data_IF_651777829418
#
_entry.id   IF_651777829418
#
_cell.length_a   1.000
_cell.length_b   1.000
_cell.length_c   1.000
_cell.angle_alpha   90.00
_cell.angle_beta   90.00
_cell.angle_gamma   90.00
#
_symmetry.space_group_name_H-M   'P 1'
#
loop_
_entity.id
_entity.type
_entity.pdbx_description
1 polymer ?
#
# COMPACT_ATOMS: atom_id res chain seq x y z
N UNK A 1 12.44 4.54 19.88
CA UNK A 1 11.08 3.38 19.23
C UNK A 1 10.14 4.06 19.62
N UNK A 2 9.33 4.64 18.68
CA UNK A 2 7.83 5.33 19.07
C UNK A 2 7.31 4.63 17.97
N UNK A 3 6.78 4.21 18.65
CA UNK A 3 5.07 3.44 18.37
C UNK A 3 4.47 3.96 17.07
N UNK A 4 4.28 2.67 16.37
CA UNK A 4 3.27 2.55 14.73
C UNK A 4 2.18 2.74 15.23
N UNK A 5 1.48 3.87 15.98
CA UNK A 5 0.52 4.11 16.90
C UNK A 5 -0.94 3.40 16.44
N UNK A 6 -1.07 4.09 15.50
CA UNK A 6 -2.32 3.59 15.28
C UNK A 6 -2.53 3.19 13.34
N UNK A 7 -3.78 2.24 13.19
CA UNK A 7 -3.77 2.04 11.63
C UNK A 7 -3.80 2.87 10.98
N UNK A 8 -4.60 4.30 11.24
CA UNK A 8 -4.75 5.81 10.47
C UNK A 8 -3.41 6.42 10.44
N UNK A 9 -2.40 6.23 11.23
CA UNK A 9 -1.28 6.34 10.86
C UNK A 9 -0.40 5.63 9.85
N UNK A 10 -0.46 4.73 10.00
CA UNK A 10 0.11 3.44 8.58
C UNK A 10 -0.66 3.56 7.08
N UNK A 11 -1.67 3.80 7.47
CA UNK A 11 -2.57 4.20 6.18
C UNK A 11 -2.15 5.82 5.29
N UNK A 12 -1.53 6.47 6.53
CA UNK A 12 -1.39 8.04 6.13
C UNK A 12 -0.02 7.83 5.47
N UNK A 13 1.08 7.39 6.16
CA UNK A 13 2.66 6.95 6.20
C UNK A 13 2.38 5.99 4.24
N UNK A 14 2.09 5.06 4.20
CA UNK A 14 1.92 4.36 3.02
C UNK A 14 1.01 5.02 1.96
N UNK A 15 0.12 6.06 2.50
CA UNK A 15 -0.31 7.56 1.02
C UNK A 15 0.63 8.19 0.53
N UNK A 16 1.75 8.77 1.46
CA UNK A 16 2.21 9.61 1.74
C UNK A 16 3.75 9.25 1.23
N UNK A 17 4.29 7.56 1.29
CA UNK A 17 5.29 7.39 0.05
C UNK A 17 4.74 7.40 -1.28
N UNK A 18 3.85 6.40 -1.48
CA UNK A 18 3.48 6.32 -2.63
C UNK A 18 3.57 7.90 -3.43
N UNK A 19 2.82 8.74 -2.94
CA UNK A 19 1.84 10.34 -3.21
C UNK A 19 3.65 10.81 -3.29
N UNK A 20 4.24 10.70 -2.98
CA UNK A 20 5.85 11.40 -3.23
C UNK A 20 6.57 10.68 -4.22
N UNK A 21 6.75 9.47 -5.03
CA UNK A 21 6.92 8.83 -5.80
C UNK A 21 5.76 9.10 -7.12
N UNK A 22 5.15 9.30 -7.14
CA UNK A 22 4.14 9.88 -7.78
C UNK A 22 4.33 11.21 -8.66
N UNK A 23 4.43 11.88 -7.19
CA UNK A 23 4.91 13.57 -7.33
C UNK A 23 6.35 13.94 -8.04
N UNK A 24 7.20 13.07 -7.96
CA UNK A 24 8.50 12.97 -8.70
C UNK A 24 8.73 12.35 -9.74
N UNK A 25 7.35 12.32 -10.52
CA UNK A 25 7.60 11.92 -12.11
C UNK A 25 7.18 13.14 -12.51
N UNK A 26 6.47 13.78 -11.71
CA UNK A 26 5.88 15.44 -12.65
C UNK A 26 4.74 15.43 -13.94
N UNK A 27 4.38 14.02 -13.26
CA UNK A 27 3.30 13.93 -14.55
C UNK A 27 1.56 13.66 -13.44
N UNK A 28 0.94 14.82 -13.30
CA UNK A 28 -0.02 15.31 -12.71
C UNK A 28 -1.17 14.73 -13.10
N UNK A 29 -1.59 13.79 -14.27
CA UNK A 29 -2.57 12.87 -14.27
C UNK A 29 -2.27 11.42 -13.52
N UNK A 30 -0.97 11.14 -13.42
CA UNK A 30 -0.22 10.19 -12.69
C UNK A 30 -0.73 10.33 -10.98
N UNK A 31 -0.45 11.52 -10.89
CA UNK A 31 -0.47 11.97 -9.37
C UNK A 31 -1.80 11.68 -9.31
N UNK A 32 -2.79 12.15 -9.86
CA UNK A 32 -4.12 12.06 -9.63
C UNK A 32 -4.88 10.82 -9.06
N UNK A 33 -4.43 9.67 -10.75
CA UNK A 33 -4.27 8.38 -10.80
C UNK A 33 -4.15 7.99 -9.05
N UNK A 34 -3.28 7.77 -8.54
CA UNK A 34 -2.15 7.51 -7.24
C UNK A 34 -3.51 7.83 -6.14
N UNK A 35 -3.88 8.86 -5.97
CA UNK A 35 -4.41 9.68 -5.02
C UNK A 35 -6.13 9.00 -5.21
N UNK A 36 -6.71 9.24 -6.71
CA UNK A 36 -7.89 8.70 -6.58
C UNK A 36 -8.03 7.02 -6.38
N UNK A 37 -6.54 6.33 -6.64
CA UNK A 37 -6.85 4.81 -6.31
C UNK A 37 -6.70 5.22 -4.48
N UNK A 38 -5.81 5.38 -3.68
CA UNK A 38 -5.75 5.41 -2.37
C UNK A 38 -7.12 5.70 -1.70
N UNK A 39 -7.75 7.07 -2.16
CA UNK A 39 -9.08 6.94 -2.06
C UNK A 39 -10.25 6.05 -1.91
N UNK A 40 -10.06 5.09 -2.95
CA UNK A 40 -10.89 4.47 -2.99
C UNK A 40 -10.81 2.96 -2.02
N UNK A 41 -9.48 2.51 -2.35
CA UNK A 41 -8.84 1.69 -1.29
C UNK A 41 -9.54 1.94 0.38
N UNK A 42 -9.04 2.96 0.65
CA UNK A 42 -9.58 3.60 2.08
C UNK A 42 -11.02 3.72 2.43
N UNK A 43 -11.92 4.02 1.26
CA UNK A 43 -13.41 4.65 1.36
C UNK A 43 -13.63 2.78 1.61
N UNK A 44 -13.30 1.81 0.87
CA UNK A 44 -13.80 0.10 0.92
C UNK A 44 -13.29 -0.31 1.97
N UNK A 45 -11.80 -0.17 2.77
CA UNK A 45 -11.37 -1.13 2.82
C UNK A 45 -10.33 -0.76 4.70
N UNK A 46 -11.24 -0.03 5.32
CA UNK A 46 -10.10 0.71 6.66
C UNK A 46 -9.95 -0.77 7.48
N UNK A 47 -10.47 -1.84 7.27
CA UNK A 47 -9.62 -3.34 7.70
C UNK A 47 -8.70 -3.50 6.78
N UNK A 48 -8.00 -3.14 5.78
CA UNK A 48 -7.02 -3.77 4.75
C UNK A 48 -5.88 -3.08 6.05
N UNK A 49 -5.54 -2.33 6.77
CA UNK A 49 -4.83 -2.46 7.41
C UNK A 49 -3.92 -3.37 8.83
N UNK A 50 -5.86 -3.98 9.07
CA UNK A 50 -5.72 -4.95 10.25
C UNK A 50 -5.42 -6.07 9.46
N UNK A 51 -6.32 -6.61 8.11
CA UNK A 51 -5.41 -7.67 7.54
C UNK A 51 -4.00 -7.97 7.48
N UNK A 52 -3.02 -6.07 7.11
CA UNK A 52 -2.07 -6.31 6.78
C UNK A 52 -1.21 -6.15 8.21
N UNK A 53 -1.76 -7.62 8.85
CA UNK A 53 -0.92 -7.89 10.71
C UNK A 53 0.61 -7.78 10.12
N UNK A 54 0.78 -8.78 9.19
CA UNK A 54 2.67 -8.49 9.25
C UNK A 54 3.36 -6.98 9.07
N UNK A 55 3.11 -6.29 9.40
CA UNK A 55 3.63 -4.67 9.71
C UNK A 55 4.68 -5.20 9.50
N UNK A 56 6.20 -5.70 9.50
CA UNK A 56 7.22 -5.80 9.57
C UNK A 56 7.55 -6.27 7.87
N UNK A 57 6.84 -7.48 7.18
CA UNK A 57 6.33 -6.98 5.50
C UNK A 57 6.17 -5.64 5.01
N UNK A 58 5.32 -5.48 5.24
CA UNK A 58 5.06 -4.01 4.72
C UNK A 58 6.32 -3.01 4.86
N UNK A 59 6.64 -3.07 5.87
CA UNK A 59 7.79 -1.91 6.39
C UNK A 59 8.74 -2.05 5.38
N UNK A 60 8.87 -3.34 5.34
CA UNK A 60 10.45 -3.72 4.63
C UNK A 60 10.08 -3.96 3.08
N UNK A 61 8.87 -4.28 2.68
CA UNK A 61 9.18 -3.99 0.94
C UNK A 61 9.07 -2.80 0.47
N UNK A 62 8.60 -1.65 1.51
CA UNK A 62 8.96 -0.47 1.41
C UNK A 62 10.54 0.69 1.49
N UNK A 63 11.07 -0.19 2.44
CA UNK A 63 12.58 -0.13 2.30
C UNK A 63 13.29 -0.49 1.22
N UNK A 64 12.89 -2.04 0.73
CA UNK A 64 13.39 -2.45 -0.39
C UNK A 64 13.34 -1.52 -1.61
N UNK A 65 12.17 -1.01 -1.83
CA UNK A 65 11.78 -0.18 -2.97
C UNK A 65 13.05 0.96 -2.82
N UNK A 66 12.68 1.62 -1.94
CA UNK A 66 13.49 2.99 -1.67
C UNK A 66 15.15 3.07 -1.66
N UNK A 67 15.70 1.94 -1.26
CA UNK A 67 16.87 1.23 -1.86
C UNK A 67 17.29 1.04 -2.77
N UNK A 68 16.08 0.66 -3.78
CA UNK A 68 16.53 0.53 -4.99
C UNK A 68 16.64 1.83 -5.53
N UNK A 69 15.81 2.65 -5.54
CA UNK A 69 15.46 3.75 -6.04
C UNK A 69 16.74 4.89 -5.47
N UNK A 70 17.21 5.14 -4.53
CA UNK A 70 18.80 5.68 -3.65
C UNK A 70 19.64 5.32 -4.63
N UNK A 71 20.03 3.95 -5.16
CA UNK A 71 21.00 3.47 -5.87
C UNK A 71 20.69 3.40 -7.58
N UNK A 72 19.46 4.07 -7.47
CA UNK A 72 19.23 4.22 -9.05
C UNK A 72 18.58 2.96 -9.99
N UNK A 73 18.62 2.03 -9.29
CA UNK A 73 18.33 0.66 -10.22
C UNK A 73 16.84 1.10 -9.89
N UNK A 74 16.51 1.06 -11.40
CA UNK A 74 14.92 1.46 -11.52
C UNK A 74 14.23 0.31 -12.01
N UNK A 75 14.93 -0.51 -12.54
CA UNK A 75 14.50 -1.95 -13.18
C UNK A 75 13.58 -2.97 -11.76
N UNK A 76 15.22 -2.74 -10.64
CA UNK A 76 14.83 -2.99 -9.41
C UNK A 76 13.66 -2.63 -8.66
N UNK A 77 13.69 -1.74 -8.96
CA UNK A 77 12.53 -0.77 -8.10
C UNK A 77 11.55 -1.06 -8.46
N UNK A 78 11.01 -0.66 -9.92
CA UNK A 78 10.45 -1.32 -10.59
C UNK A 78 9.41 -2.48 -10.49
N UNK A 79 10.24 -4.07 -10.01
CA UNK A 79 9.73 -4.84 -10.07
C UNK A 79 9.58 -5.27 -8.24
N UNK A 80 10.08 -4.70 -7.25
CA UNK A 80 9.61 -4.64 -6.02
C UNK A 80 8.34 -3.73 -6.31
N UNK A 81 8.39 -2.75 -6.62
CA UNK A 81 7.06 -2.58 -6.61
C UNK A 81 5.48 -3.01 -6.88
N UNK A 82 5.87 -3.49 -8.39
CA UNK A 82 5.11 -4.62 -8.90
C UNK A 82 4.69 -5.81 -7.93
N UNK A 83 5.80 -6.44 -7.55
CA UNK A 83 5.39 -7.45 -6.36
C UNK A 83 4.68 -7.06 -4.96
N UNK A 84 5.07 -6.01 -4.31
CA UNK A 84 3.99 -4.92 -3.69
C UNK A 84 2.53 -4.80 -4.14
N UNK A 85 2.74 -4.08 -5.22
CA UNK A 85 1.50 -4.13 -5.44
C UNK A 85 0.22 -5.49 -5.32
N UNK A 86 1.17 -6.36 -6.11
CA UNK A 86 0.46 -7.91 -6.00
C UNK A 86 -0.12 -8.47 -5.04
N UNK A 87 0.86 -8.42 -3.85
CA UNK A 87 0.79 -8.87 -2.59
C UNK A 87 -0.58 -8.39 -2.12
N UNK A 88 -0.48 -6.88 -2.08
CA UNK A 88 -1.54 -6.05 -1.21
C UNK A 88 -2.63 -6.45 -2.23
N UNK A 89 -2.66 -5.99 -3.20
CA UNK A 89 -4.10 -6.73 -4.32
C UNK A 89 -4.37 -8.46 -4.04
N UNK A 90 -4.04 -9.22 -3.43
CA UNK A 90 -4.20 -10.50 -2.91
C UNK A 90 -4.93 -10.81 -1.62
N UNK A 91 -4.27 -9.26 -0.35
CA UNK A 91 -4.66 -9.69 0.86
C UNK A 91 -6.25 -8.56 0.55
N UNK A 92 -6.26 -7.39 -0.44
CA UNK A 92 -8.07 -6.98 -0.45
C UNK A 92 -8.47 -8.42 -0.83
N UNK A 93 -8.23 -9.28 -2.17
CA UNK A 93 -9.39 -10.37 -2.72
C UNK A 93 -9.66 -11.29 -1.55
N UNK A 94 -8.31 -11.31 -0.85
CA UNK A 94 -8.91 -12.56 0.41
C UNK A 94 -9.68 -12.21 1.44
N UNK A 95 -9.42 -10.50 1.95
CA UNK A 95 -10.20 -9.53 2.75
C UNK A 95 -11.90 -9.48 2.63
N UNK A 96 -12.01 -9.34 0.98
CA UNK A 96 -13.56 -9.39 0.52
C UNK A 96 -14.03 -11.11 0.53
N UNK A 97 -13.29 -12.05 0.35
CA UNK A 97 -13.63 -13.35 0.11
C UNK A 97 -14.21 -13.56 1.78
N UNK A 98 -13.37 -13.00 2.71
CA UNK A 98 -14.20 -13.56 4.09
C UNK A 98 -15.40 -13.09 4.58
N UNK A 99 -15.41 -11.64 4.19
CA UNK A 99 -16.49 -10.80 4.21
C UNK A 99 -18.05 -11.42 3.38
N UNK A 100 -17.85 -12.06 2.60
CA UNK A 100 -19.03 -12.76 1.52
C UNK A 100 -19.15 -14.13 2.28
N UNK A 101 -17.96 -15.38 2.50
CA UNK A 101 -18.37 -16.21 2.95
C UNK A 101 -19.03 -15.98 4.73
N UNK A 102 -18.59 -14.85 5.73
CA UNK A 102 -19.43 -14.68 6.90
C UNK A 102 -20.05 -13.80 7.22
N UNK A 103 -20.87 -13.28 6.01
CA UNK A 103 -22.06 -12.02 5.74
C UNK A 103 -22.91 -12.66 5.41
N UNK A 104 -23.09 -13.87 4.79
CA UNK A 104 -24.29 -15.11 4.78
C UNK A 104 -25.37 -15.22 5.78
N UNK A 105 -24.25 -14.96 6.92
CA UNK A 105 -25.09 -15.49 8.47
C UNK A 105 -25.56 -14.59 9.50
N UNK A 106 -26.35 -13.15 9.20
CA UNK A 106 -26.90 -12.63 9.99
C UNK A 106 -28.69 -12.62 9.38
#
# INVERSE_FOLDING_TARGET
GKDVESLEHRAQCDYDFHLVLAESTHNFIFVNIVKMTFNLIMATHERIYTLLDDKEIFLREHEEVYDAIVVRDLERAARLMKAHVQRVYKTLQNGIALEEVYGEES
#
